data_IF_275344866956
#
_entry.id   IF_275344866956
#
_cell.length_a   1.000
_cell.length_b   1.000
_cell.length_c   1.000
_cell.angle_alpha   90.00
_cell.angle_beta   90.00
_cell.angle_gamma   90.00
#
_symmetry.space_group_name_H-M   'P 1'
#
loop_
_entity.id
_entity.type
_entity.pdbx_description
1 polymer ?
#
# COMPACT_ATOMS: atom_id res chain seq x y z
N UNK A 1 65.50 -17.33 -1.64
CA UNK A 1 64.10 -16.90 -2.62
C UNK A 1 62.87 -16.94 -2.61
N UNK A 2 62.71 -15.87 -2.95
CA UNK A 2 61.74 -15.02 -2.14
C UNK A 2 60.02 -15.21 -3.24
N UNK A 3 59.22 -16.22 -2.62
CA UNK A 3 58.30 -16.92 -3.06
C UNK A 3 57.33 -16.18 -2.71
N UNK A 4 57.08 -14.68 -3.70
CA UNK A 4 55.51 -13.74 -3.51
C UNK A 4 54.21 -14.59 -4.14
N UNK A 5 53.56 -15.55 -3.20
CA UNK A 5 51.99 -15.60 -3.51
C UNK A 5 51.15 -14.83 -3.34
N UNK A 6 50.71 -14.18 -4.94
CA UNK A 6 49.85 -13.76 -4.84
C UNK A 6 48.32 -13.80 -4.52
N UNK A 7 48.16 -13.11 -3.41
CA UNK A 7 46.52 -13.69 -2.97
C UNK A 7 45.99 -12.56 -3.65
N UNK A 8 44.75 -12.71 -4.76
CA UNK A 8 43.75 -12.58 -5.37
C UNK A 8 42.46 -12.82 -4.29
N UNK A 9 42.41 -11.61 -3.77
CA UNK A 9 40.93 -11.58 -3.20
C UNK A 9 40.03 -11.08 -4.73
N UNK A 10 39.31 -11.96 -4.63
CA UNK A 10 38.01 -11.60 -5.59
C UNK A 10 37.04 -11.24 -4.28
N UNK A 11 36.56 -9.39 -4.28
CA UNK A 11 35.76 -9.50 -3.57
C UNK A 11 34.56 -9.42 -4.43
N UNK A 12 33.78 -10.64 -4.40
CA UNK A 12 32.60 -10.56 -4.97
C UNK A 12 31.13 -9.84 -4.52
N UNK A 13 31.12 -8.54 -4.88
CA UNK A 13 30.14 -7.57 -4.62
C UNK A 13 28.82 -8.06 -4.81
N UNK A 14 28.29 -9.02 -4.29
CA UNK A 14 26.78 -9.37 -4.06
C UNK A 14 26.16 -8.22 -3.69
N UNK A 15 25.78 -7.22 -4.71
CA UNK A 15 25.16 -6.08 -4.40
C UNK A 15 23.55 -7.39 -4.60
N UNK A 16 23.14 -7.02 -3.23
CA UNK A 16 22.19 -7.90 -2.83
C UNK A 16 21.22 -6.97 -3.16
N UNK A 17 20.39 -7.44 -4.63
CA UNK A 17 18.99 -7.21 -5.08
C UNK A 17 17.90 -6.89 -3.78
N UNK A 18 18.09 -6.42 -3.38
CA UNK A 18 16.86 -5.75 -2.30
C UNK A 18 16.08 -4.81 -3.16
N UNK A 19 15.38 -5.40 -3.97
CA UNK A 19 14.01 -4.22 -4.50
C UNK A 19 13.20 -4.18 -3.27
N UNK A 20 13.34 -3.05 -3.59
CA UNK A 20 12.82 -1.66 -2.34
C UNK A 20 11.38 -2.32 -2.64
N UNK A 21 10.44 -2.96 -1.58
CA UNK A 21 8.84 -3.04 -1.83
C UNK A 21 8.20 -1.88 -2.26
N UNK A 22 7.10 -2.22 -3.47
CA UNK A 22 6.92 -1.36 -3.70
C UNK A 22 5.60 -0.60 -3.30
N UNK A 23 5.25 1.10 -2.84
CA UNK A 23 4.87 1.54 -1.62
C UNK A 23 4.09 2.80 -2.52
N UNK A 24 4.28 3.00 -4.00
CA UNK A 24 3.17 3.33 -4.59
C UNK A 24 2.81 2.69 -5.95
N UNK A 25 1.18 3.20 -6.08
CA UNK A 25 0.95 2.43 -7.29
C UNK A 25 1.44 2.27 -8.56
N UNK A 26 2.56 3.37 -9.30
CA UNK A 26 3.12 3.03 -10.04
C UNK A 26 4.56 2.01 -9.84
N UNK A 27 4.93 2.09 -8.91
CA UNK A 27 6.12 0.80 -8.71
C UNK A 27 5.12 -0.41 -8.37
N UNK A 28 4.33 -0.84 -8.32
CA UNK A 28 3.43 -2.13 -8.58
C UNK A 28 3.90 -3.07 -9.80
N UNK A 29 4.04 -4.62 -9.84
CA UNK A 29 4.62 -5.19 -10.50
C UNK A 29 3.56 -6.18 -11.31
N UNK A 30 3.05 -6.24 -10.94
CA UNK A 30 1.39 -6.76 -10.53
C UNK A 30 0.42 -6.48 -9.91
N UNK A 31 -0.64 -7.11 -10.16
CA UNK A 31 -2.08 -6.44 -10.01
C UNK A 31 -2.37 -7.28 -8.64
N UNK A 32 -1.82 -7.76 -8.13
CA UNK A 32 -1.38 -8.21 -6.43
C UNK A 32 -0.86 -6.91 -5.64
N UNK A 33 0.29 -6.84 -5.86
CA UNK A 33 1.11 -5.53 -5.72
C UNK A 33 0.23 -4.31 -5.58
N UNK A 34 -0.56 -3.84 -6.48
CA UNK A 34 -1.35 -3.01 -6.74
C UNK A 34 -2.34 -2.76 -6.12
N UNK A 35 -3.36 -3.91 -5.90
CA UNK A 35 -3.56 -4.32 -4.51
C UNK A 35 -3.37 -3.87 -3.19
N UNK A 36 -2.16 -4.56 -3.04
CA UNK A 36 -2.03 -4.18 -1.52
C UNK A 36 -1.19 -2.89 -1.45
N UNK A 37 -0.79 -2.15 -2.07
CA UNK A 37 -0.28 -1.20 -1.92
C UNK A 37 -2.07 -0.02 -1.27
N UNK A 38 -2.68 -0.16 -2.25
CA UNK A 38 -4.12 -0.16 -1.99
C UNK A 38 -4.85 -0.09 -0.42
N UNK A 39 -4.40 -1.34 0.09
CA UNK A 39 -4.60 -1.68 1.20
C UNK A 39 -3.91 -1.49 2.18
N UNK A 40 -2.57 -1.02 1.89
CA UNK A 40 -1.24 -0.02 3.09
C UNK A 40 -1.93 1.55 2.90
N UNK A 41 -2.25 2.41 2.05
CA UNK A 41 -2.99 3.50 1.58
C UNK A 41 -4.30 3.28 2.65
N UNK A 42 -4.80 2.67 2.59
CA UNK A 42 -6.17 2.43 3.50
C UNK A 42 -6.08 2.35 4.82
N UNK A 43 -4.84 1.64 5.32
CA UNK A 43 -4.51 1.14 7.02
C UNK A 43 -4.18 2.13 7.49
N UNK A 44 -3.03 3.33 6.90
CA UNK A 44 -2.72 4.80 6.94
C UNK A 44 -3.83 5.78 7.19
N UNK A 45 -4.46 5.87 6.76
CA UNK A 45 -6.45 6.40 6.52
C UNK A 45 -6.59 6.35 7.92
N UNK A 46 -6.75 4.79 8.03
CA UNK A 46 -7.53 4.00 9.54
C UNK A 46 -6.43 4.56 10.70
N UNK A 47 -5.14 4.60 10.44
CA UNK A 47 -4.89 4.77 12.25
C UNK A 47 -4.88 6.17 11.92
N UNK A 48 -4.67 7.43 11.21
CA UNK A 48 -4.84 8.42 10.98
C UNK A 48 -6.45 9.14 12.18
N UNK A 49 -7.73 8.59 11.39
CA UNK A 49 -8.73 8.62 11.94
C UNK A 49 -8.69 7.84 13.65
N UNK A 50 -8.37 6.87 12.98
CA UNK A 50 -8.38 6.10 14.71
C UNK A 50 -7.85 6.92 15.96
N UNK A 51 -6.92 7.61 16.04
CA UNK A 51 -6.24 8.21 16.87
C UNK A 51 -6.71 9.36 17.10
N UNK A 52 -7.95 9.73 16.75
CA UNK A 52 -8.68 11.02 16.78
C UNK A 52 -10.09 10.88 16.65
N UNK A 53 -10.94 11.32 17.72
CA UNK A 53 -12.28 10.81 17.38
C UNK A 53 -13.09 11.95 16.76
N UNK A 54 -13.53 11.85 15.74
CA UNK A 54 -13.76 13.13 14.49
C UNK A 54 -14.74 14.26 14.89
N UNK A 55 -15.61 14.23 16.21
CA UNK A 55 -16.17 14.95 16.92
C UNK A 55 -15.36 15.63 17.75
N UNK A 56 -14.17 15.34 18.00
CA UNK A 56 -13.33 16.18 19.09
C UNK A 56 -12.14 16.64 17.71
N UNK A 57 -12.22 16.45 16.27
CA UNK A 57 -11.24 17.27 15.67
C UNK A 57 -11.64 18.52 15.72
N UNK A 58 -10.74 19.44 15.38
CA UNK A 58 -10.31 20.47 14.81
C UNK A 58 -10.70 20.69 13.34
N UNK A 59 -10.99 21.78 12.57
CA UNK A 59 -11.61 22.32 11.47
C UNK A 59 -10.14 21.69 10.06
N UNK A 60 -8.91 22.30 10.93
CA UNK A 60 -7.68 22.09 10.36
C UNK A 60 -7.45 20.61 10.59
N UNK A 61 -7.49 20.17 11.64
CA UNK A 61 -7.58 18.35 11.34
C UNK A 61 -8.43 17.51 10.65
N UNK A 62 -9.45 18.24 10.27
CA UNK A 62 -10.63 17.21 9.20
C UNK A 62 -9.87 17.97 8.15
N UNK A 63 -9.25 19.23 7.93
CA UNK A 63 -8.70 19.32 6.69
C UNK A 63 -7.48 18.29 6.49
N UNK A 64 -6.63 18.23 7.32
CA UNK A 64 -5.09 17.32 7.31
C UNK A 64 -5.50 15.80 6.81
N UNK A 65 -6.89 15.06 7.36
CA UNK A 65 -7.34 13.80 7.21
C UNK A 65 -7.73 13.96 5.97
N UNK A 66 -8.65 14.66 5.25
CA UNK A 66 -8.99 14.99 3.84
C UNK A 66 -8.20 15.43 3.03
N UNK A 67 -7.13 15.97 3.06
CA UNK A 67 -5.55 16.30 2.26
C UNK A 67 -4.80 14.68 2.16
N UNK A 68 -4.69 13.92 3.60
CA UNK A 68 -4.34 12.55 3.57
C UNK A 68 -4.97 11.57 2.54
N UNK A 69 -6.43 11.35 3.08
CA UNK A 69 -7.46 10.58 2.13
C UNK A 69 -7.38 10.97 0.66
N UNK A 70 -6.75 12.45 0.24
CA UNK A 70 -6.57 12.34 -1.43
C UNK A 70 -5.26 11.93 -1.95
N UNK A 71 -4.37 12.25 -1.38
CA UNK A 71 -2.94 12.13 -1.63
C UNK A 71 -2.63 10.69 -1.33
N UNK A 72 -3.12 10.09 -0.85
CA UNK A 72 -2.75 8.11 -0.34
C UNK A 72 -3.98 8.02 -1.56
N UNK A 73 -5.28 8.08 -2.10
CA UNK A 73 -6.33 7.26 -2.96
C UNK A 73 -5.44 7.67 -4.12
N UNK A 74 -4.71 8.31 -4.97
CA UNK A 74 -4.43 8.63 -5.79
C UNK A 74 -5.17 7.82 -6.95
N UNK A 75 -6.20 7.75 -6.72
CA UNK A 75 -7.18 6.73 -7.73
C UNK A 75 -6.80 7.26 -9.47
N UNK A 76 -6.45 8.34 -10.41
CA UNK A 76 -6.05 8.32 -11.38
C UNK A 76 -4.82 7.20 -11.53
N UNK A 77 -3.96 7.39 -10.56
CA UNK A 77 -2.36 6.77 -10.68
C UNK A 77 -2.30 5.02 -10.15
N UNK A 78 -3.79 4.37 -9.68
CA UNK A 78 -4.24 3.13 -9.45
C UNK A 78 -4.67 2.55 -10.84
N UNK A 79 -5.76 3.58 -11.34
CA UNK A 79 -6.25 3.32 -12.54
C UNK A 79 -5.38 3.26 -13.29
N UNK A 80 -4.79 3.84 -14.01
CA UNK A 80 -3.38 3.93 -14.94
C UNK A 80 -2.22 3.04 -15.23
N UNK A 81 -1.90 2.58 -13.68
CA UNK A 81 -1.11 1.40 -13.25
C UNK A 81 -1.79 0.28 -13.70
N UNK A 82 -3.21 -0.11 -13.18
CA UNK A 82 -4.31 -1.33 -13.79
C UNK A 82 -3.77 -1.87 -15.09
N UNK A 83 -4.52 -0.37 -15.72
CA UNK A 83 -4.17 -0.82 -17.60
C UNK A 83 -3.20 -0.72 -17.71
N UNK A 84 -1.96 0.21 -17.16
CA UNK A 84 -0.50 -0.83 -17.95
C UNK A 84 0.10 -2.46 -17.63
N UNK A 85 -0.63 -2.50 -16.33
CA UNK A 85 -0.54 -4.23 -15.98
C UNK A 85 -1.54 -5.38 -16.80
N UNK A 86 -2.72 -4.57 -17.31
CA UNK A 86 -3.60 -5.18 -17.98
C UNK A 86 -4.47 -6.44 -16.74
N UNK A 87 -4.34 -5.39 -15.75
CA UNK A 87 -5.45 -6.07 -14.54
C UNK A 87 -7.05 -6.25 -15.35
N UNK A 88 -7.22 -7.52 -15.01
CA UNK A 88 -8.64 -7.61 -15.34
C UNK A 88 -9.47 -7.36 -13.83
N UNK A 89 -10.84 -6.79 -14.34
CA UNK A 89 -11.40 -6.56 -13.30
C UNK A 89 -11.39 -7.65 -12.12
N UNK A 90 -12.08 -9.03 -12.46
CA UNK A 90 -12.06 -10.17 -11.93
C UNK A 90 -10.54 -10.84 -10.91
N UNK A 91 -9.31 -10.52 -11.73
CA UNK A 91 -8.32 -10.74 -10.82
C UNK A 91 -7.92 -9.35 -9.85
N UNK A 92 -8.85 -8.17 -9.97
CA UNK A 92 -8.35 -7.19 -9.14
C UNK A 92 -9.29 -7.19 -8.16
N UNK A 93 -10.60 -7.39 -8.14
CA UNK A 93 -11.50 -8.16 -7.03
C UNK A 93 -11.09 -9.30 -6.19
N UNK A 94 -10.44 -10.40 -7.06
CA UNK A 94 -9.79 -11.81 -6.00
C UNK A 94 -8.67 -11.36 -5.40
N UNK A 95 -7.92 -10.59 -6.02
CA UNK A 95 -6.87 -10.27 -5.36
C UNK A 95 -7.28 -9.05 -3.66
N UNK A 96 -8.09 -8.33 -3.98
CA UNK A 96 -8.93 -7.10 -2.98
C UNK A 96 -9.17 -8.33 -1.69
N UNK A 97 -9.76 -9.10 -2.13
CA UNK A 97 -11.16 -10.08 -1.04
C UNK A 97 -9.80 -10.83 -0.50
N UNK A 98 -8.82 -10.99 -1.20
CA UNK A 98 -7.34 -12.03 0.07
C UNK A 98 -6.53 -10.82 0.89
N UNK A 99 -6.44 -9.66 -0.34
CA UNK A 99 -5.52 -8.13 0.83
C UNK A 99 -6.60 -8.09 2.12
N UNK A 100 -7.58 -7.73 1.31
CA UNK A 100 -8.74 -6.87 2.63
C UNK A 100 -9.37 -7.77 3.67
N UNK A 101 -8.61 -9.32 3.81
CA UNK A 101 -9.04 -9.70 4.65
C UNK A 101 -8.14 -9.14 6.25
N UNK A 102 -9.57 -9.47 7.13
CA UNK A 102 -9.30 -8.82 8.17
C UNK A 102 -8.97 -7.49 8.60
N UNK A 103 -9.06 -6.71 7.47
CA UNK A 103 -9.43 -4.64 7.59
C UNK A 103 -10.34 -4.35 8.23
N UNK A 104 -11.53 -5.21 8.66
CA UNK A 104 -12.65 -4.54 9.34
C UNK A 104 -12.80 -4.71 10.64
N UNK A 105 -11.50 -5.66 11.20
CA UNK A 105 -11.01 -5.60 12.52
C UNK A 105 -10.16 -4.21 12.84
N UNK A 106 -9.90 -3.66 12.01
CA UNK A 106 -9.23 -2.66 12.35
C UNK A 106 -10.12 -1.06 12.33
N UNK A 107 -11.06 -1.51 12.00
CA UNK A 107 -12.54 -0.58 12.00
C UNK A 107 -12.66 -0.19 13.87
N UNK A 108 -12.52 0.81 13.92
CA UNK A 108 -12.85 1.73 15.36
C UNK A 108 -13.59 2.49 14.96
N UNK A 109 -14.94 2.36 15.39
CA UNK A 109 -16.00 3.01 15.46
C UNK A 109 -17.27 3.23 14.42
N UNK A 110 -17.90 3.85 13.91
CA UNK A 110 -18.83 3.96 12.92
C UNK A 110 -17.96 4.83 11.77
N UNK A 111 -17.27 5.67 11.89
CA UNK A 111 -16.42 6.17 10.66
C UNK A 111 -15.03 5.65 10.27
N UNK A 112 -14.57 5.24 10.75
CA UNK A 112 -13.35 3.70 10.27
C UNK A 112 -14.13 2.74 9.58
N UNK A 113 -15.74 2.17 10.07
CA UNK A 113 -16.78 1.27 9.28
C UNK A 113 -16.86 2.12 8.20
N UNK A 114 -17.37 3.08 7.65
CA UNK A 114 -18.06 3.55 6.66
C UNK A 114 -17.17 4.06 5.65
N UNK A 115 -15.54 4.49 6.13
CA UNK A 115 -14.70 4.62 5.81
C UNK A 115 -14.34 3.31 4.63
N UNK A 116 -14.53 1.89 4.99
CA UNK A 116 -14.16 0.73 4.39
C UNK A 116 -15.33 0.53 3.97
N UNK A 117 -16.43 0.49 3.81
CA UNK A 117 -17.55 -0.18 3.24
C UNK A 117 -17.35 -0.48 1.88
N UNK A 118 -16.39 0.71 0.81
CA UNK A 118 -16.27 0.38 -0.17
C UNK A 118 -15.34 -1.01 -0.43
N UNK A 119 -14.56 -1.40 0.68
CA UNK A 119 -13.18 -2.69 -0.15
C UNK A 119 -13.78 -3.55 0.50
N UNK A 120 -15.47 -3.89 1.42
CA UNK A 120 -15.82 -4.86 1.73
C UNK A 120 -16.88 -5.30 0.74
N UNK A 121 -17.40 -4.45 0.03
CA UNK A 121 -18.45 -4.59 -0.93
C UNK A 121 -17.67 -5.38 -2.59
N UNK A 122 -16.14 -4.94 -2.40
CA UNK A 122 -15.56 -5.56 -3.05
C UNK A 122 -15.27 -7.30 -3.26
N UNK A 123 -16.00 -8.11 -1.92
CA UNK A 123 -16.11 -8.89 -1.64
C UNK A 123 -17.07 -9.80 -0.97
N UNK A 124 -18.74 -9.47 -1.94
CA UNK A 124 -19.32 -9.31 -1.38
C UNK A 124 -20.17 -10.54 -2.56
#
# INVERSE_FOLDING_TARGET
MRRFSILIVVALLALACAETEPTKPGQARNCEELIKIGRNSAELVLDQIDEKEFEEMQDEEVKAVINLINDLSQKEKFLTRSEELNCSEQELEKAACLAYQGLSQKARGDITREYLRPYFEACS
#
